data_IF_659123909513
#
_entry.id   IF_659123909513
#
_cell.length_a   1.000
_cell.length_b   1.000
_cell.length_c   1.000
_cell.angle_alpha   90.00
_cell.angle_beta   90.00
_cell.angle_gamma   90.00
#
_symmetry.space_group_name_H-M   'P 1'
#
loop_
_entity.id
_entity.type
_entity.pdbx_description
1 polymer ?
#
# COMPACT_ATOMS: atom_id res chain seq x y z
N UNK A 1 5.53 29.46 -19.80
CA UNK A 1 4.71 29.34 -18.58
C UNK A 1 4.84 28.12 -17.85
N UNK A 2 5.86 27.93 -17.13
CA UNK A 2 5.74 26.62 -15.76
C UNK A 2 5.58 25.44 -16.11
N UNK A 3 6.43 24.93 -16.60
CA UNK A 3 6.57 23.40 -17.23
C UNK A 3 7.40 22.65 -15.89
N UNK A 4 6.97 23.42 -14.77
CA UNK A 4 7.32 22.74 -13.55
C UNK A 4 6.60 22.21 -12.21
N UNK A 5 6.56 20.85 -12.53
CA UNK A 5 5.37 20.05 -11.40
C UNK A 5 5.22 18.67 -11.74
N UNK A 6 5.60 18.13 -12.99
CA UNK A 6 5.54 16.21 -13.04
C UNK A 6 6.57 16.33 -13.42
N UNK A 7 7.37 15.99 -12.05
CA UNK A 7 8.73 15.10 -12.02
C UNK A 7 9.11 14.92 -10.74
N UNK A 8 8.71 15.39 -9.78
CA UNK A 8 8.96 14.97 -8.20
C UNK A 8 7.99 13.88 -7.38
N UNK A 9 7.98 13.14 -7.93
CA UNK A 9 6.99 11.32 -7.11
C UNK A 9 7.85 10.23 -7.94
N UNK A 10 9.13 10.13 -8.39
CA UNK A 10 9.78 8.79 -9.04
C UNK A 10 10.74 8.78 -8.33
N UNK A 11 11.43 9.04 -7.17
CA UNK A 11 12.69 8.52 -6.95
C UNK A 11 12.31 8.30 -4.77
N UNK A 12 11.43 8.03 -4.45
CA UNK A 12 10.55 7.56 -3.12
C UNK A 12 10.47 5.85 -3.11
N UNK A 13 11.06 4.71 -3.01
CA UNK A 13 10.86 3.91 -3.19
C UNK A 13 9.51 3.30 -2.51
N UNK A 14 8.50 3.02 -2.74
CA UNK A 14 6.88 2.59 -2.17
C UNK A 14 7.50 2.02 -1.14
N UNK A 15 6.65 2.07 0.07
CA UNK A 15 6.55 1.59 1.35
C UNK A 15 6.35 0.07 1.30
N UNK A 16 6.97 -0.92 1.05
CA UNK A 16 6.80 -1.97 1.50
C UNK A 16 6.29 -2.93 2.72
N UNK A 17 6.84 -2.04 3.65
CA UNK A 17 6.33 -2.50 5.19
C UNK A 17 5.36 -1.64 5.98
N UNK A 18 4.64 -1.95 6.87
CA UNK A 18 3.83 -1.51 7.53
C UNK A 18 3.75 -1.87 9.20
N UNK A 19 3.57 -1.47 10.17
CA UNK A 19 3.35 -1.78 11.85
C UNK A 19 1.98 -1.78 12.23
N UNK A 20 1.66 -3.29 12.40
CA UNK A 20 0.25 -2.64 13.42
C UNK A 20 0.55 -3.70 14.40
N UNK A 21 -0.06 -3.78 15.53
CA UNK A 21 0.29 -4.14 16.91
C UNK A 21 1.42 -4.40 17.27
N UNK A 22 2.19 -3.64 17.16
CA UNK A 22 3.57 -3.50 17.40
C UNK A 22 4.68 -4.29 17.00
N UNK A 23 3.84 -4.93 15.86
CA UNK A 23 4.64 -5.68 15.09
C UNK A 23 4.63 -5.06 13.50
N UNK A 24 6.38 -5.15 13.29
CA UNK A 24 6.45 -4.67 11.69
C UNK A 24 6.23 -5.73 10.71
N UNK A 25 5.43 -5.67 9.39
CA UNK A 25 5.08 -6.66 8.19
C UNK A 25 5.52 -6.14 7.24
N UNK A 26 6.45 -7.00 6.60
CA UNK A 26 6.99 -6.54 5.05
C UNK A 26 6.80 -7.37 4.65
N UNK A 27 6.64 -6.90 2.92
CA UNK A 27 6.49 -7.97 1.42
C UNK A 27 7.98 -8.06 1.45
N UNK A 28 7.92 -10.12 1.11
CA UNK A 28 9.08 -10.73 1.05
C UNK A 28 8.52 -11.39 -0.10
N UNK A 29 9.55 -11.56 -1.39
CA UNK A 29 9.44 -12.50 -2.17
C UNK A 29 10.37 -13.79 -1.81
N UNK A 30 9.50 -15.51 -1.85
CA UNK A 30 9.98 -16.32 -2.15
C UNK A 30 11.25 -16.69 -3.12
N UNK A 31 11.65 -17.97 -3.06
CA UNK A 31 13.11 -17.98 -4.07
C UNK A 31 11.86 -18.61 -5.27
N UNK A 32 10.56 -19.05 -5.25
CA UNK A 32 9.84 -19.32 -6.64
C UNK A 32 9.05 -17.85 -6.83
N UNK A 33 9.52 -16.99 -6.84
CA UNK A 33 8.83 -15.58 -7.00
C UNK A 33 7.38 -14.57 -6.57
N UNK A 34 6.32 -16.02 -5.70
CA UNK A 34 5.45 -15.33 -4.89
C UNK A 34 6.00 -14.42 -3.40
N UNK A 35 5.39 -13.81 -3.50
CA UNK A 35 5.06 -12.63 -2.70
C UNK A 35 4.17 -12.73 -1.31
N UNK A 36 4.78 -13.01 0.12
CA UNK A 36 3.95 -12.83 1.48
C UNK A 36 4.21 -12.20 2.19
N UNK A 37 3.60 -11.72 2.98
CA UNK A 37 3.62 -10.44 4.34
C UNK A 37 4.26 -11.64 5.57
N UNK A 38 5.89 -11.03 5.90
CA UNK A 38 6.58 -11.90 7.30
C UNK A 38 6.43 -10.84 8.35
N UNK A 39 6.19 -11.02 9.74
CA UNK A 39 5.69 -10.25 10.60
C UNK A 39 7.13 -10.49 11.57
N UNK A 40 7.58 -9.25 12.15
CA UNK A 40 8.36 -9.00 13.01
C UNK A 40 8.34 -8.62 14.15
N UNK A 41 7.82 -9.39 15.43
CA UNK A 41 6.97 -8.47 16.40
C UNK A 41 7.77 -8.25 17.62
N UNK A 42 7.73 -7.46 18.43
CA UNK A 42 8.77 -6.62 19.71
C UNK A 42 8.34 -7.79 20.63
N UNK A 43 7.15 -8.17 21.13
CA UNK A 43 6.79 -8.96 21.83
C UNK A 43 6.59 -10.47 21.63
N UNK A 44 6.10 -11.27 22.59
CA UNK A 44 4.82 -12.65 22.73
C UNK A 44 3.34 -11.54 22.63
N UNK A 45 3.05 -10.74 23.80
CA UNK A 45 1.94 -10.04 23.44
C UNK A 45 1.36 -9.62 22.48
N UNK A 46 2.65 -8.96 21.74
CA UNK A 46 2.15 -8.27 20.09
C UNK A 46 2.06 -9.27 18.94
N UNK A 47 2.85 -10.60 19.34
CA UNK A 47 2.80 -11.51 18.39
C UNK A 47 1.02 -12.12 18.27
N UNK A 48 0.73 -12.52 20.00
CA UNK A 48 -0.40 -13.06 20.01
C UNK A 48 -1.42 -12.24 19.95
N UNK A 49 -1.67 -10.90 20.12
CA UNK A 49 -2.60 -10.32 19.51
C UNK A 49 -2.83 -9.91 17.90
N UNK A 50 -1.80 -9.87 17.32
CA UNK A 50 -2.08 -10.05 15.66
C UNK A 50 -2.16 -11.18 15.26
N UNK A 51 -2.12 -12.29 16.10
CA UNK A 51 -2.64 -13.74 15.50
C UNK A 51 -4.37 -13.78 15.79
N UNK A 52 -4.41 -13.24 17.02
CA UNK A 52 -6.29 -12.67 17.07
C UNK A 52 -6.75 -12.26 16.35
N UNK A 53 -5.92 -11.35 15.42
CA UNK A 53 -6.47 -10.07 14.66
C UNK A 53 -7.25 -11.40 13.43
N UNK A 54 -6.05 -12.10 12.96
CA UNK A 54 -6.37 -12.33 11.94
C UNK A 54 -7.16 -13.92 11.72
N UNK A 55 -7.26 -14.35 13.08
CA UNK A 55 -8.34 -15.65 14.01
C UNK A 55 -9.60 -15.47 13.72
N UNK A 56 -10.04 -14.13 14.03
CA UNK A 56 -11.28 -13.35 13.80
C UNK A 56 -11.59 -13.04 12.54
N UNK A 57 -10.96 -11.78 11.71
CA UNK A 57 -11.49 -11.07 11.07
C UNK A 57 -10.81 -9.82 10.27
N UNK A 58 -9.32 -10.24 9.77
CA UNK A 58 -8.94 -9.35 9.23
C UNK A 58 -8.99 -8.85 7.55
N UNK A 59 -9.63 -7.65 7.72
CA UNK A 59 -10.28 -6.97 6.03
C UNK A 59 -9.43 -6.40 5.57
N UNK A 60 -8.71 -6.49 4.63
CA UNK A 60 -7.65 -5.61 3.38
C UNK A 60 -8.67 -5.34 2.69
N UNK A 61 -9.01 -3.99 2.60
CA UNK A 61 -9.78 -3.19 1.34
C UNK A 61 -8.44 -2.70 0.66
N UNK A 62 -8.28 -2.77 -0.75
CA UNK A 62 -7.65 -1.91 -1.97
C UNK A 62 -8.70 -1.22 -2.45
N UNK A 63 -8.62 -0.10 -2.11
CA UNK A 63 -9.21 1.30 -3.19
C UNK A 63 -8.24 1.75 -3.79
N UNK A 64 -8.37 1.34 -5.31
CA UNK A 64 -7.23 2.50 -6.22
C UNK A 64 -7.81 3.96 -5.97
N UNK A 65 -6.76 4.53 -6.13
CA UNK A 65 -7.11 6.15 -6.27
C UNK A 65 -7.29 6.07 -7.97
N UNK A 66 -8.32 6.11 -8.55
CA UNK A 66 -8.67 6.88 -9.92
C UNK A 66 -8.97 8.29 -9.85
N UNK A 67 -8.11 8.59 -10.41
CA UNK A 67 -7.87 10.22 -11.03
C UNK A 67 -8.51 10.12 -11.91
N UNK A 68 -9.80 10.49 -11.98
CA UNK A 68 -10.60 10.34 -12.99
C UNK A 68 -10.43 12.17 -13.74
N UNK A 69 -9.44 12.20 -14.80
CA UNK A 69 -8.91 12.96 -16.06
C UNK A 69 -10.74 13.38 -16.02
N UNK A 70 -10.57 14.31 -15.40
CA UNK A 70 -12.13 15.69 -16.29
C UNK A 70 -12.13 15.99 -17.56
N UNK A 71 -12.46 15.07 -18.39
CA UNK A 71 -12.05 15.25 -20.04
C UNK A 71 -13.21 16.92 -20.45
N UNK A 72 -12.24 17.61 -20.92
CA UNK A 72 -13.08 19.24 -20.78
C UNK A 72 -14.41 19.01 -21.65
N UNK A 73 -15.00 19.05 -21.31
CA UNK A 73 -16.69 19.07 -22.93
C UNK A 73 -16.09 19.30 -24.24
N UNK A 74 -16.10 18.50 -25.13
CA UNK A 74 -16.26 18.54 -26.39
C UNK A 74 -16.75 19.57 -27.05
N UNK A 75 -15.88 20.82 -27.33
CA UNK A 75 -16.51 22.42 -28.08
C UNK A 75 -16.75 21.92 -29.35
N UNK A 76 -18.29 21.61 -29.54
CA UNK A 76 -18.79 21.83 -30.63
C UNK A 76 -18.64 22.39 -31.44
N UNK A 77 -17.66 22.68 -32.82
CA UNK A 77 -17.50 24.02 -34.06
C UNK A 77 -18.67 23.66 -34.72
N UNK A 78 -19.71 24.93 -34.73
CA UNK A 78 -20.86 25.52 -35.61
C UNK A 78 -21.03 24.95 -36.56
#
# INVERSE_FOLDING_TARGET
MTEEQVEEQTTKPKPTSFTVCKCKLEVVTDPEGKRHFEATCLSKEARDELAALFEQEAILRVNPKVILEDSPPVAEPK
#
